data_IF_806868924143
#
_entry.id   IF_806868924143
#
_cell.length_a   1.000
_cell.length_b   1.000
_cell.length_c   1.000
_cell.angle_alpha   90.00
_cell.angle_beta   90.00
_cell.angle_gamma   90.00
#
_symmetry.space_group_name_H-M   'P 1'
#
loop_
_entity.id
_entity.type
_entity.pdbx_description
1 polymer ?
#
# COMPACT_ATOMS: atom_id res chain seq x y z
N UNK A 1 77.36 22.82 -29.63
CA UNK A 1 76.55 22.22 -29.97
C UNK A 1 75.41 21.75 -28.85
N UNK A 2 74.43 22.44 -28.26
CA UNK A 2 73.43 22.31 -27.40
C UNK A 2 72.57 21.12 -27.93
N UNK A 3 72.48 20.21 -26.96
CA UNK A 3 71.39 18.99 -27.19
C UNK A 3 69.97 19.35 -26.96
N UNK A 4 68.92 18.97 -27.42
CA UNK A 4 67.59 19.68 -27.66
C UNK A 4 66.58 18.51 -26.94
N UNK A 5 66.24 18.73 -25.70
CA UNK A 5 65.78 17.94 -24.73
C UNK A 5 64.26 17.75 -25.05
N UNK A 6 63.25 16.72 -25.34
CA UNK A 6 62.46 16.45 -25.88
C UNK A 6 61.13 16.87 -24.88
N UNK A 7 60.15 16.62 -25.64
CA UNK A 7 58.90 17.52 -24.42
C UNK A 7 58.08 16.39 -24.39
N UNK A 8 57.76 15.79 -23.24
CA UNK A 8 56.93 13.89 -23.37
C UNK A 8 55.42 14.84 -23.72
N UNK A 9 54.66 14.07 -24.73
CA UNK A 9 53.57 14.11 -25.04
C UNK A 9 52.58 13.41 -23.82
N UNK A 10 52.05 14.67 -23.80
CA UNK A 10 50.64 14.62 -22.61
C UNK A 10 49.60 13.09 -22.86
N UNK A 11 49.41 12.32 -22.72
CA UNK A 11 48.28 11.21 -23.01
C UNK A 11 46.98 11.52 -22.21
N UNK A 12 45.93 12.00 -23.27
CA UNK A 12 44.57 12.24 -23.02
C UNK A 12 44.25 11.08 -22.65
N UNK A 13 43.88 10.59 -21.49
CA UNK A 13 42.65 9.59 -21.03
C UNK A 13 41.48 9.70 -20.73
N UNK A 14 40.90 9.52 -22.11
CA UNK A 14 39.15 9.52 -22.35
C UNK A 14 38.74 8.77 -21.54
N UNK A 15 38.08 9.36 -20.06
CA UNK A 15 37.18 8.66 -19.34
C UNK A 15 35.86 8.42 -20.42
N UNK A 16 35.20 7.48 -21.00
CA UNK A 16 34.15 6.71 -21.14
C UNK A 16 33.19 6.93 -19.89
N UNK A 17 32.04 7.37 -20.21
CA UNK A 17 31.05 7.36 -19.55
C UNK A 17 30.30 6.29 -19.31
N UNK A 18 30.22 5.59 -18.66
CA UNK A 18 29.48 4.35 -18.42
C UNK A 18 27.70 4.68 -19.60
N UNK A 19 27.60 3.76 -20.58
CA UNK A 19 25.94 3.80 -20.94
C UNK A 19 25.54 3.47 -19.58
N UNK A 20 24.40 4.06 -19.39
CA UNK A 20 23.25 3.49 -18.58
C UNK A 20 22.75 3.06 -19.56
N UNK A 21 22.49 1.79 -19.16
CA UNK A 21 21.94 1.00 -20.27
C UNK A 21 20.03 1.02 -19.50
N UNK A 22 19.65 2.02 -20.40
CA UNK A 22 18.20 1.86 -20.36
C UNK A 22 17.57 0.26 -20.48
N UNK A 23 17.64 -0.35 -19.58
CA UNK A 23 16.88 -1.66 -19.40
C UNK A 23 15.48 -1.33 -20.00
N UNK A 24 14.85 -1.38 -21.34
CA UNK A 24 13.81 -1.42 -21.96
C UNK A 24 12.71 -2.23 -21.02
N UNK A 25 11.90 -1.77 -19.98
CA UNK A 25 10.89 -2.03 -19.38
C UNK A 25 9.93 -2.77 -20.66
N UNK A 26 10.30 -3.93 -20.08
CA UNK A 26 9.45 -5.44 -21.09
C UNK A 26 8.06 -4.92 -20.75
N UNK A 27 6.62 -4.14 -21.75
CA UNK A 27 5.93 -3.89 -21.25
C UNK A 27 4.77 -4.91 -21.50
N UNK A 28 5.59 -5.78 -20.17
CA UNK A 28 4.63 -6.76 -19.17
C UNK A 28 3.20 -6.06 -18.20
N UNK A 29 1.86 -6.04 -19.00
CA UNK A 29 0.83 -5.75 -18.37
C UNK A 29 1.10 -5.72 -16.39
N UNK A 30 1.15 -4.49 -16.06
CA UNK A 30 0.66 -4.34 -15.05
C UNK A 30 -0.53 -5.35 -13.90
N UNK A 31 -0.06 -6.74 -13.10
CA UNK A 31 -0.76 -7.38 -12.90
C UNK A 31 -1.45 -6.78 -11.74
N UNK A 32 -2.96 -6.88 -12.26
CA UNK A 32 -4.25 -6.84 -11.09
C UNK A 32 -4.60 -8.19 -10.38
N UNK A 33 -4.98 -7.54 -9.04
CA UNK A 33 -5.09 -8.98 -8.10
C UNK A 33 -6.24 -8.46 -7.48
N UNK A 34 -7.04 -9.56 -7.58
CA UNK A 34 -8.38 -9.29 -6.82
C UNK A 34 -8.26 -10.30 -5.26
N UNK A 35 -8.41 -10.25 -4.46
CA UNK A 35 -8.88 -10.46 -3.28
C UNK A 35 -9.75 -11.60 -3.32
N UNK A 36 -10.18 -12.41 -2.98
CA UNK A 36 -11.60 -13.33 -3.51
C UNK A 36 -11.69 -14.48 -2.49
N UNK A 37 -12.60 -14.53 -1.77
CA UNK A 37 -12.96 -15.90 -0.48
C UNK A 37 -13.41 -16.53 -2.50
N UNK A 38 -13.48 -18.16 -2.38
CA UNK A 38 -14.06 -19.33 -3.08
C UNK A 38 -15.57 -19.20 -2.96
N UNK A 39 -15.51 -19.14 -1.74
CA UNK A 39 -17.27 -19.08 -1.70
C UNK A 39 -18.22 -17.56 -1.76
N UNK A 40 -17.59 -16.88 -1.87
CA UNK A 40 -18.03 -15.35 -2.38
C UNK A 40 -17.86 -15.14 -4.10
N UNK A 41 -18.87 -15.98 -4.73
CA UNK A 41 -18.82 -16.33 -6.19
C UNK A 41 -19.87 -15.20 -7.13
N UNK A 42 -20.87 -14.32 -5.65
CA UNK A 42 -21.16 -13.45 -6.31
C UNK A 42 -20.81 -12.04 -6.72
N UNK A 43 -19.29 -12.23 -5.59
CA UNK A 43 -18.87 -10.87 -5.75
C UNK A 43 -17.65 -10.80 -6.88
N UNK A 44 -17.64 -12.53 -7.05
CA UNK A 44 -16.33 -12.59 -8.01
C UNK A 44 -17.18 -12.26 -9.69
N UNK A 45 -18.28 -12.75 -10.13
CA UNK A 45 -19.06 -12.52 -10.99
C UNK A 45 -19.05 -10.70 -11.53
N UNK A 46 -19.57 -10.23 -10.11
CA UNK A 46 -19.51 -8.72 -9.90
C UNK A 46 -17.87 -7.79 -10.54
N UNK A 47 -16.94 -8.59 -10.02
CA UNK A 47 -15.64 -7.70 -10.46
C UNK A 47 -15.38 -8.75 -11.70
N UNK A 48 -15.69 -9.66 -12.16
CA UNK A 48 -15.67 -9.92 -13.83
C UNK A 48 -16.08 -9.14 -14.48
N UNK A 49 -17.48 -9.02 -14.56
CA UNK A 49 -18.05 -8.08 -14.95
C UNK A 49 -17.62 -6.47 -14.96
N UNK A 50 -16.97 -5.90 -14.16
CA UNK A 50 -16.41 -4.92 -13.93
C UNK A 50 -15.09 -4.91 -14.97
N UNK A 51 -14.19 -5.64 -14.61
CA UNK A 51 -13.16 -6.08 -15.35
C UNK A 51 -13.48 -6.26 -17.33
N UNK A 52 -14.47 -6.72 -17.91
CA UNK A 52 -15.15 -6.60 -18.63
C UNK A 52 -14.93 -5.43 -19.25
N UNK A 53 -16.60 -4.79 -18.31
CA UNK A 53 -16.61 -3.30 -19.04
C UNK A 53 -15.47 -2.55 -19.26
N UNK A 54 -14.21 -2.35 -18.59
CA UNK A 54 -13.30 -1.82 -18.73
C UNK A 54 -12.14 -2.38 -19.29
N UNK A 55 -12.53 -3.59 -20.00
CA UNK A 55 -10.98 -3.90 -20.95
C UNK A 55 -10.20 -4.29 -20.69
N UNK A 56 -9.96 -4.66 -18.73
CA UNK A 56 -9.52 -5.03 -17.90
C UNK A 56 -9.12 -6.74 -17.93
N UNK A 57 -7.54 -6.91 -17.26
CA UNK A 57 -7.85 -8.54 -16.71
C UNK A 57 -7.19 -8.74 -15.51
N UNK A 58 -8.20 -9.23 -14.86
CA UNK A 58 -8.27 -9.11 -13.38
C UNK A 58 -7.14 -11.06 -13.08
N UNK A 59 -6.88 -10.73 -12.31
CA UNK A 59 -6.01 -12.14 -11.69
C UNK A 59 -6.38 -12.45 -9.97
N UNK A 60 -7.93 -13.37 -10.16
CA UNK A 60 -8.31 -13.72 -8.85
C UNK A 60 -7.40 -14.57 -8.20
N UNK A 61 -6.84 -13.97 -6.50
CA UNK A 61 -5.88 -14.29 -5.73
C UNK A 61 -7.03 -15.16 -4.83
N UNK A 62 -7.02 -16.30 -4.40
CA UNK A 62 -7.96 -16.95 -3.54
C UNK A 62 -7.34 -16.85 -1.89
N UNK A 63 -8.26 -15.45 -1.52
CA UNK A 63 -7.90 -15.05 -0.26
C UNK A 63 -8.24 -16.50 1.25
N UNK A 64 -7.19 -15.70 1.62
CA UNK A 64 -7.10 -17.05 3.41
C UNK A 64 -8.14 -17.01 4.44
N UNK A 65 -9.17 -17.44 3.99
CA UNK A 65 -10.26 -17.58 4.90
C UNK A 65 -9.90 -18.06 6.59
N UNK A 66 -10.17 -16.91 7.28
CA UNK A 66 -9.42 -16.71 8.77
C UNK A 66 -10.15 -17.50 9.60
N UNK A 67 -11.38 -18.12 9.25
CA UNK A 67 -12.19 -19.66 9.89
C UNK A 67 -11.23 -21.21 9.88
N UNK A 68 -10.07 -20.91 9.21
CA UNK A 68 -9.63 -22.22 8.94
C UNK A 68 -8.32 -21.81 9.59
N UNK A 69 -7.17 -22.82 10.31
CA UNK A 69 -5.87 -23.05 10.48
C UNK A 69 -5.19 -22.17 9.44
N UNK A 70 -4.07 -21.50 9.59
CA UNK A 70 -3.03 -21.39 8.83
C UNK A 70 -2.01 -20.58 9.50
N UNK A 71 -0.41 -20.97 8.67
CA UNK A 71 0.34 -20.70 9.03
C UNK A 71 0.84 -19.27 9.58
N UNK A 72 0.29 -18.26 8.75
CA UNK A 72 0.21 -16.76 8.91
C UNK A 72 -0.20 -16.46 10.05
N UNK A 73 -1.09 -17.47 10.65
CA UNK A 73 -1.97 -16.88 12.25
C UNK A 73 -0.84 -16.64 13.08
N UNK A 74 0.22 -17.73 13.44
CA UNK A 74 1.20 -17.25 14.03
C UNK A 74 2.00 -16.18 14.21
N UNK A 75 1.39 -14.64 13.78
CA UNK A 75 1.96 -13.22 13.41
C UNK A 75 0.83 -12.58 14.50
N UNK A 76 0.21 -13.55 15.05
CA UNK A 76 -0.96 -12.32 15.75
C UNK A 76 -0.57 -12.34 17.20
N UNK A 77 -0.51 -11.29 17.72
CA UNK A 77 0.67 -10.95 18.58
C UNK A 77 -1.43 -10.44 19.61
N UNK A 78 -1.33 -11.78 20.36
CA UNK A 78 -3.44 -11.66 20.83
C UNK A 78 -3.11 -10.89 22.03
N UNK A 79 -1.99 -10.96 23.37
CA UNK A 79 -1.66 -9.71 24.56
C UNK A 79 -1.50 -8.30 23.64
N UNK A 80 -1.28 -8.19 22.87
CA UNK A 80 -1.07 -7.01 22.58
C UNK A 80 -2.02 -6.13 21.57
N UNK A 81 -2.73 -6.97 21.11
CA UNK A 81 -4.02 -6.80 20.17
C UNK A 81 -5.01 -6.51 21.74
N UNK A 82 -5.73 -7.25 22.75
CA UNK A 82 -5.89 -6.95 23.57
C UNK A 82 -6.03 -5.58 24.52
N UNK A 83 -4.71 -5.79 24.59
CA UNK A 83 -4.21 -4.30 25.65
C UNK A 83 -4.48 -3.15 24.59
N UNK A 84 -4.26 -3.08 22.96
CA UNK A 84 -4.56 -2.23 22.21
C UNK A 84 -6.05 -1.69 21.90
N UNK A 85 -6.71 -2.44 21.65
CA UNK A 85 -7.64 -2.83 20.67
C UNK A 85 -9.23 -2.88 21.77
N UNK A 86 -8.63 -3.46 22.95
CA UNK A 86 -10.13 -4.36 23.72
C UNK A 86 -11.00 -5.61 23.41
N UNK A 87 -10.08 -6.34 22.52
CA UNK A 87 -10.70 -7.51 21.61
C UNK A 87 -9.50 -8.14 20.32
N UNK A 88 -10.40 -9.35 20.45
CA UNK A 88 -9.09 -10.32 19.82
C UNK A 88 -9.15 -9.68 18.23
N UNK A 89 -8.49 -10.51 17.15
CA UNK A 89 -9.27 -10.15 16.11
C UNK A 89 -10.31 -11.46 15.82
N UNK A 90 -11.27 -10.51 14.76
CA UNK A 90 -12.53 -11.12 14.07
C UNK A 90 -11.67 -12.45 12.67
N UNK A 91 -11.94 -13.53 12.43
CA UNK A 91 -11.48 -13.94 11.40
C UNK A 91 -11.31 -13.84 10.40
N UNK A 92 -12.32 -12.74 9.63
CA UNK A 92 -11.83 -11.86 8.58
C UNK A 92 -10.87 -11.12 8.99
N UNK A 93 -10.63 -10.35 9.93
CA UNK A 93 -9.57 -9.56 9.62
C UNK A 93 -8.12 -10.48 9.81
N UNK A 94 -7.82 -11.41 10.24
CA UNK A 94 -7.48 -12.13 10.50
C UNK A 94 -6.56 -12.79 8.67
N UNK A 95 -7.90 -13.08 8.05
CA UNK A 95 -7.77 -13.81 6.58
C UNK A 95 -7.05 -12.62 5.74
N UNK A 96 -8.05 -11.23 6.15
CA UNK A 96 -7.33 -9.78 5.10
C UNK A 96 -6.09 -9.90 5.53
N UNK A 97 -5.45 -9.92 6.96
CA UNK A 97 -3.81 -9.78 7.08
C UNK A 97 -3.36 -10.64 5.88
N UNK A 98 -3.66 -11.83 6.09
CA UNK A 98 -3.02 -12.78 5.07
C UNK A 98 -3.31 -12.84 3.93
N UNK A 99 -3.74 -12.85 3.50
CA UNK A 99 -4.12 -12.28 2.05
C UNK A 99 -3.40 -11.11 1.47
N UNK A 100 -3.14 -9.83 2.28
CA UNK A 100 -2.54 -9.18 1.89
C UNK A 100 -1.26 -9.06 2.03
N UNK A 101 -0.92 -9.98 3.40
CA UNK A 101 0.91 -10.20 3.20
C UNK A 101 1.74 -11.50 2.24
N UNK A 102 0.36 -12.12 1.54
CA UNK A 102 0.90 -13.23 1.11
C UNK A 102 1.24 -12.28 -0.60
N UNK A 103 0.32 -11.27 -1.12
CA UNK A 103 0.53 -10.49 -2.27
C UNK A 103 1.59 -9.33 -2.14
N UNK A 104 2.19 -8.94 -0.52
CA UNK A 104 3.18 -8.49 -0.60
C UNK A 104 4.40 -9.22 -1.07
N UNK A 105 4.62 -10.90 -0.15
CA UNK A 105 5.56 -11.52 -0.42
C UNK A 105 5.57 -11.69 -2.30
N UNK A 106 4.06 -11.97 -2.74
CA UNK A 106 4.51 -12.08 -4.15
C UNK A 106 5.12 -10.86 -5.00
N UNK A 107 4.77 -9.70 -4.81
CA UNK A 107 5.28 -8.67 -5.15
C UNK A 107 6.51 -8.15 -5.55
N UNK A 108 7.33 -8.43 -4.41
CA UNK A 108 8.65 -9.11 -3.51
C UNK A 108 9.18 -9.99 -4.67
N UNK A 109 8.31 -10.99 -4.45
CA UNK A 109 9.08 -12.17 -5.31
C UNK A 109 9.25 -12.20 -7.33
N UNK A 110 8.04 -11.39 -7.41
CA UNK A 110 7.90 -10.86 -8.82
C UNK A 110 8.54 -9.84 -9.44
N UNK A 111 9.55 -9.10 -8.55
CA UNK A 111 9.94 -8.04 -9.00
C UNK A 111 9.50 -6.77 -9.60
N UNK A 112 7.99 -6.89 -9.59
CA UNK A 112 6.90 -6.39 -10.43
C UNK A 112 5.85 -5.31 -9.62
N UNK A 113 5.72 -4.33 -9.86
CA UNK A 113 4.36 -3.73 -9.30
C UNK A 113 3.64 -4.26 -9.72
N UNK A 114 2.23 -4.03 -8.87
CA UNK A 114 0.80 -4.47 -9.23
C UNK A 114 0.10 -3.46 -8.45
N UNK A 115 -1.42 -3.76 -9.04
CA UNK A 115 -2.63 -3.85 -8.20
C UNK A 115 -3.22 -4.47 -7.62
N UNK A 116 -3.72 -4.19 -6.35
CA UNK A 116 -4.79 -5.03 -5.41
C UNK A 116 -5.93 -4.26 -5.04
N UNK A 117 -6.81 -5.03 -5.32
CA UNK A 117 -8.25 -4.74 -5.37
C UNK A 117 -9.14 -5.79 -4.15
N UNK A 118 -10.12 -5.56 -3.23
CA UNK A 118 -10.88 -6.04 -2.98
C UNK A 118 -12.00 -6.78 -3.84
N UNK A 119 -12.89 -7.52 -3.24
CA UNK A 119 -13.83 -7.65 -4.27
C UNK A 119 -15.06 -7.27 -3.84
N UNK A 120 -15.71 -6.77 -2.85
CA UNK A 120 -16.36 -6.29 -2.51
C UNK A 120 -16.18 -3.99 -3.16
N UNK A 121 -15.95 -4.26 -4.20
CA UNK A 121 -15.62 -2.71 -4.67
C UNK A 121 -16.67 -2.08 -6.10
N UNK A 122 -16.46 -0.95 -6.05
CA UNK A 122 -17.13 -0.34 -7.43
C UNK A 122 -15.87 0.28 -8.03
N UNK A 123 -15.56 0.09 -8.79
CA UNK A 123 -14.83 0.59 -9.92
C UNK A 123 -14.86 2.26 -10.59
N UNK A 124 -14.26 3.01 -10.93
CA UNK A 124 -14.14 4.11 -11.74
C UNK A 124 -14.05 3.96 -13.11
N UNK A 125 -14.67 4.31 -14.31
CA UNK A 125 -14.15 3.94 -15.51
C UNK A 125 -12.51 4.54 -16.07
N UNK A 126 -12.54 5.66 -15.21
CA UNK A 126 -11.04 5.88 -15.61
C UNK A 126 -10.11 5.25 -15.22
N UNK A 127 -9.79 3.75 -14.11
CA UNK A 127 -8.87 3.37 -14.13
C UNK A 127 -7.91 2.80 -15.20
N UNK A 128 -8.73 2.38 -16.13
CA UNK A 128 -7.97 2.19 -17.38
C UNK A 128 -6.79 3.25 -18.08
N UNK A 129 -7.23 4.77 -17.99
CA UNK A 129 -6.03 6.10 -17.68
C UNK A 129 -5.43 6.07 -17.00
N UNK A 130 -5.37 5.45 -15.52
CA UNK A 130 -4.78 5.21 -14.30
C UNK A 130 -3.63 4.36 -15.19
N UNK A 131 -4.00 3.79 -15.35
CA UNK A 131 -3.05 2.47 -15.33
C UNK A 131 -1.98 2.93 -16.92
N UNK A 132 -2.58 3.34 -17.95
CA UNK A 132 -1.72 4.18 -18.69
C UNK A 132 -1.03 5.33 -18.73
N UNK A 133 -1.28 6.08 -17.31
CA UNK A 133 -0.46 7.31 -16.79
C UNK A 133 0.50 6.81 -16.32
N UNK A 134 0.72 5.29 -15.66
CA UNK A 134 1.34 4.82 -14.07
C UNK A 134 3.19 5.02 -15.00
N UNK A 135 3.29 4.99 -16.08
CA UNK A 135 5.20 4.89 -16.68
C UNK A 135 5.56 6.09 -15.99
N UNK A 136 4.48 7.59 -15.80
CA UNK A 136 4.90 8.45 -15.40
C UNK A 136 5.07 9.29 -14.11
N UNK A 137 4.68 7.73 -13.02
CA UNK A 137 4.83 8.00 -11.96
C UNK A 137 6.29 8.45 -11.37
N UNK A 138 6.13 8.70 -10.25
CA UNK A 138 7.72 9.01 -9.80
C UNK A 138 8.25 7.80 -8.88
N UNK A 139 9.48 7.33 -9.45
CA UNK A 139 10.11 6.31 -8.82
C UNK A 139 10.62 5.98 -7.54
N UNK A 140 10.05 7.36 -6.56
CA UNK A 140 9.77 7.53 -5.16
C UNK A 140 8.49 6.88 -4.59
N UNK A 141 7.39 6.77 -5.29
CA UNK A 141 6.16 6.42 -4.65
C UNK A 141 6.39 4.80 -4.98
N UNK A 142 6.09 4.51 -4.31
CA UNK A 142 5.89 2.90 -4.20
C UNK A 142 4.81 2.36 -3.38
N UNK A 143 3.74 3.37 -3.16
CA UNK A 143 2.81 2.64 -3.02
C UNK A 143 1.17 3.72 -2.56
N UNK A 144 -0.03 3.97 -3.30
CA UNK A 144 -0.74 4.05 -2.68
C UNK A 144 -2.13 3.98 -2.66
N UNK A 145 -3.17 3.91 -2.43
CA UNK A 145 -4.43 4.14 -1.88
C UNK A 145 -5.18 4.57 -3.34
N UNK A 146 -6.24 3.94 -4.01
CA UNK A 146 -7.02 3.69 -5.01
C UNK A 146 -8.53 4.83 -4.34
N UNK A 147 -8.52 4.61 -3.64
CA UNK A 147 -9.74 5.21 -2.72
C UNK A 147 -9.87 6.40 -2.13
N UNK A 148 -10.58 7.74 -2.02
CA UNK A 148 -9.98 8.60 -2.20
C UNK A 148 -10.94 8.77 -0.44
N UNK A 149 -10.54 9.37 0.44
CA UNK A 149 -10.75 9.07 2.35
C UNK A 149 -11.11 10.58 2.35
N UNK A 150 -12.51 10.74 3.10
CA UNK A 150 -12.68 12.29 3.91
C UNK A 150 -11.67 12.41 5.00
N UNK A 151 -10.27 12.27 4.86
CA UNK A 151 -9.41 12.65 5.91
C UNK A 151 -8.70 13.63 5.25
N UNK A 152 -8.12 15.07 6.28
CA UNK A 152 -7.20 15.94 6.28
C UNK A 152 -6.01 15.25 5.53
N UNK A 153 -5.57 16.24 3.95
CA UNK A 153 -4.57 16.08 3.14
C UNK A 153 -4.22 16.71 2.24
N UNK A 154 -2.94 16.68 1.69
CA UNK A 154 -2.99 17.89 1.00
C UNK A 154 -1.87 17.46 -1.08
N UNK A 155 -2.44 18.17 -1.63
CA UNK A 155 -1.60 17.28 -2.91
C UNK A 155 -0.10 16.99 -2.88
N UNK A 156 0.29 15.90 -3.01
CA UNK A 156 1.63 15.66 -2.95
C UNK A 156 2.36 15.58 -4.37
N UNK A 157 2.06 15.02 -5.72
CA UNK A 157 2.34 15.02 -6.87
C UNK A 157 1.40 14.45 -7.60
N UNK A 158 1.18 15.12 -9.02
CA UNK A 158 0.57 14.62 -10.45
C UNK A 158 1.12 13.98 -11.12
N UNK A 159 0.64 13.13 -12.13
CA UNK A 159 1.09 12.11 -13.23
C UNK A 159 -0.44 12.06 -13.99
N UNK A 160 0.26 12.01 -14.91
CA UNK A 160 -1.01 12.25 -16.56
C UNK A 160 -2.03 13.44 -15.49
N UNK A 161 -3.24 13.16 -15.50
CA UNK A 161 -4.72 13.34 -15.69
C UNK A 161 -4.63 13.15 -13.43
N UNK A 162 -3.85 12.60 -12.66
CA UNK A 162 -4.41 11.75 -11.85
C UNK A 162 -3.33 12.72 -10.56
N UNK A 163 -4.28 13.08 -9.49
CA UNK A 163 -3.15 13.53 -8.38
C UNK A 163 -3.43 13.01 -6.98
N UNK A 164 -2.18 12.71 -6.93
CA UNK A 164 -2.14 11.80 -5.36
C UNK A 164 -1.81 13.05 -4.57
N UNK A 165 -2.69 12.48 -3.27
CA UNK A 165 -2.85 13.17 -2.14
C UNK A 165 -2.18 12.70 -0.68
N UNK A 166 -1.37 13.22 0.06
CA UNK A 166 -0.37 12.85 1.49
C UNK A 166 -1.84 12.80 2.35
N UNK A 167 -2.23 11.87 3.13
CA UNK A 167 -2.76 11.89 4.14
C UNK A 167 -2.32 12.20 5.10
N UNK A 168 -2.21 12.93 6.39
CA UNK A 168 -2.14 13.43 7.70
C UNK A 168 -2.57 12.57 8.85
N UNK A 169 -3.17 11.94 8.25
CA UNK A 169 -4.04 10.78 9.32
C UNK A 169 -4.50 9.30 8.70
N UNK A 170 -4.53 8.71 9.21
CA UNK A 170 -4.86 7.21 8.65
C UNK A 170 -5.97 7.52 7.94
N UNK A 171 -6.09 7.07 6.09
CA UNK A 171 -7.09 7.10 4.98
C UNK A 171 -7.98 6.00 5.63
N UNK A 172 -7.75 4.56 6.27
CA UNK A 172 -8.51 3.31 6.85
C UNK A 172 -8.52 2.48 5.09
N UNK A 173 -9.63 1.44 5.06
CA UNK A 173 -9.72 0.61 4.18
C UNK A 173 -8.58 -0.02 3.33
N UNK A 174 -8.82 -1.11 2.82
CA UNK A 174 -8.09 -1.85 1.90
C UNK A 174 -8.56 -2.04 0.37
N UNK A 175 -10.01 -1.15 0.45
CA UNK A 175 -9.90 -1.19 -1.33
C UNK A 175 -9.87 -1.69 -2.33
N UNK A 176 -8.45 -0.48 -2.69
CA UNK A 176 -7.37 -1.08 -3.71
C UNK A 176 -6.68 -0.18 -3.41
N UNK A 177 -5.16 -0.57 -3.76
CA UNK A 177 -3.99 0.31 -3.98
C UNK A 177 -3.09 0.29 -5.31
N UNK A 178 -2.21 0.49 -5.41
CA UNK A 178 -0.97 0.19 -6.11
C UNK A 178 0.30 -0.30 -4.97
N UNK A 179 1.05 -1.19 -5.94
CA UNK A 179 2.36 -1.29 -4.52
C UNK A 179 3.61 -1.82 -5.63
N UNK A 180 4.33 -1.07 -5.49
CA UNK A 180 5.96 -1.81 -5.85
C UNK A 180 7.00 -2.21 -5.18
N UNK A 181 7.60 -3.37 -5.55
CA UNK A 181 8.22 -4.09 -4.64
C UNK A 181 9.16 -3.61 -3.90
N UNK A 182 9.88 -2.37 -3.81
CA UNK A 182 10.35 -1.70 -2.42
C UNK A 182 9.74 -1.17 -1.24
N UNK A 183 8.38 -0.76 -1.52
CA UNK A 183 7.42 -0.81 -0.68
C UNK A 183 6.96 -2.04 0.29
N UNK A 184 6.48 -3.15 -0.49
CA UNK A 184 6.17 -4.30 -0.32
C UNK A 184 7.34 -5.04 0.56
N UNK A 185 8.16 -4.55 0.44
CA UNK A 185 9.70 -5.06 0.85
C UNK A 185 9.69 -4.49 2.73
N UNK A 186 9.10 -3.29 2.62
CA UNK A 186 9.15 -2.27 3.54
C UNK A 186 8.10 -2.89 4.35
N UNK A 187 6.98 -3.47 4.18
CA UNK A 187 5.73 -3.58 4.71
C UNK A 187 5.93 -4.73 5.51
N UNK A 188 6.73 -6.09 4.56
CA UNK A 188 7.39 -7.25 5.11
C UNK A 188 8.24 -7.55 6.38
N UNK A 189 9.00 -6.54 5.85
CA UNK A 189 9.88 -6.30 7.44
C UNK A 189 9.40 -5.74 8.31
N UNK A 190 8.65 -5.24 8.46
CA UNK A 190 7.87 -4.66 9.95
C UNK A 190 6.60 -5.60 10.55
N UNK A 191 6.42 -6.89 9.49
CA UNK A 191 5.05 -7.47 10.03
C UNK A 191 5.75 -8.83 10.75
N UNK A 192 6.16 -8.60 11.61
CA UNK A 192 6.24 -9.77 12.55
C UNK A 192 5.01 -10.34 13.49
N UNK A 193 4.35 -8.40 13.82
CA UNK A 193 3.73 -8.97 15.12
C UNK A 193 2.05 -8.33 14.26
N UNK A 194 1.35 -9.09 14.20
CA UNK A 194 0.01 -8.29 13.65
C UNK A 194 -1.12 -8.17 14.96
N UNK A 195 -1.03 -6.67 15.34
CA UNK A 195 -1.45 -5.87 16.50
C UNK A 195 -2.81 -5.09 15.95
N UNK A 196 -3.04 -4.56 14.95
CA UNK A 196 -3.99 -3.74 14.23
C UNK A 196 -4.51 -4.02 13.31
N UNK A 197 -5.35 -4.07 12.38
CA UNK A 197 -5.75 -3.95 11.48
C UNK A 197 -4.89 -3.87 10.30
N UNK A 198 -4.98 -4.59 9.13
CA UNK A 198 -4.18 -4.66 7.76
C UNK A 198 -4.23 -2.76 7.28
N UNK A 199 -5.28 -2.39 7.43
CA UNK A 199 -5.32 -0.88 6.74
C UNK A 199 -4.93 -0.39 7.84
N UNK A 200 -4.91 -0.14 9.17
CA UNK A 200 -4.64 0.54 10.09
C UNK A 200 -3.04 0.02 10.12
N UNK A 201 -2.21 -1.30 9.85
CA UNK A 201 -0.99 -0.99 9.71
C UNK A 201 -0.27 -0.26 8.50
N UNK A 202 -1.04 -0.67 7.79
CA UNK A 202 -0.47 0.21 6.12
C UNK A 202 -0.46 1.92 5.98
N UNK A 203 -1.33 1.92 7.26
CA UNK A 203 -1.29 3.37 7.29
C UNK A 203 0.00 4.21 8.65
N UNK A 204 0.92 2.93 9.28
CA UNK A 204 2.04 3.16 10.19
C UNK A 204 2.85 3.69 9.42
N UNK A 205 3.25 4.56 8.84
CA UNK A 205 3.99 5.07 7.53
C UNK A 205 5.75 5.49 8.45
N UNK A 206 5.62 5.95 9.67
CA UNK A 206 6.42 6.36 10.91
C UNK A 206 7.24 5.08 11.10
N UNK A 207 6.44 3.46 10.92
CA UNK A 207 7.01 1.95 11.30
C UNK A 207 8.09 1.98 10.48
N UNK A 208 7.33 1.47 8.80
CA UNK A 208 8.10 1.20 7.40
C UNK A 208 8.21 1.61 6.44
N UNK A 209 8.38 3.72 7.05
CA UNK A 209 8.61 4.13 6.08
C UNK A 209 7.77 4.27 4.95
N UNK A 210 6.99 3.87 4.37
CA UNK A 210 5.74 4.10 3.34
C UNK A 210 4.93 5.21 3.73
N UNK A 211 4.72 6.12 2.94
CA UNK A 211 3.95 7.28 2.76
C UNK A 211 2.28 6.74 2.93
N UNK A 212 1.95 7.38 3.18
CA UNK A 212 0.04 7.23 3.34
C UNK A 212 -0.54 8.50 2.28
N UNK A 213 -0.09 7.31 0.57
CA UNK A 213 -0.72 8.21 -0.13
C UNK A 213 -1.96 7.64 -0.96
N UNK A 214 -2.71 8.64 -1.78
CA UNK A 214 -4.24 8.36 -1.77
C UNK A 214 -4.52 8.96 -3.14
N UNK A 215 -5.62 8.89 -4.21
CA UNK A 215 -5.72 9.25 -5.08
C UNK A 215 -7.35 9.93 -4.67
N UNK A 216 -6.70 11.51 -5.19
CA UNK A 216 -8.43 12.37 -5.24
C UNK A 216 -8.74 13.10 -6.37
N UNK A 217 -9.57 12.77 -6.94
CA UNK A 217 -10.67 11.68 -6.69
C UNK A 217 -10.40 10.18 -6.81
N UNK A 218 -11.11 9.37 -5.56
CA UNK A 218 -10.53 8.16 -5.94
C UNK A 218 -10.93 7.62 -6.83
N UNK A 219 -10.98 6.33 -7.34
CA UNK A 219 -10.97 5.28 -8.26
C UNK A 219 -11.91 3.92 -7.83
N UNK A 220 -12.00 3.73 -6.89
CA UNK A 220 -12.48 2.66 -6.22
C UNK A 220 -13.26 3.24 -4.85
N UNK A 221 -14.34 2.58 -4.81
CA UNK A 221 -15.66 2.91 -3.42
C UNK A 221 -15.65 1.50 -3.09
N UNK A 222 -16.65 1.17 -1.86
CA UNK A 222 -17.11 0.23 -1.95
C UNK A 222 -18.58 0.32 -2.50
N UNK A 223 -19.10 -1.22 -3.16
CA UNK A 223 -19.99 -1.41 -3.42
C UNK A 223 -20.58 -1.46 -2.32
N UNK A 224 -21.77 -1.05 -2.29
CA UNK A 224 -23.16 -0.64 -1.35
C UNK A 224 -23.68 -1.74 -1.42
N UNK A 225 -24.39 -3.00 -2.40
CA UNK A 225 -24.96 -3.89 -2.91
C UNK A 225 -24.71 -4.94 -1.76
N UNK A 226 -22.80 -5.17 -1.46
CA UNK A 226 -22.77 -5.97 -0.65
C UNK A 226 -22.19 -5.62 0.90
N UNK A 227 -22.68 -6.64 1.68
CA UNK A 227 -22.35 -6.31 2.68
C UNK A 227 -21.08 -6.71 3.21
N UNK A 228 -20.28 -5.94 4.10
CA UNK A 228 -19.17 -6.46 4.49
C UNK A 228 -18.99 -7.13 4.72
N UNK A 229 -18.45 -8.49 4.93
CA UNK A 229 -18.12 -9.68 6.06
C UNK A 229 -17.04 -9.49 7.22
N UNK A 230 -16.35 -8.00 7.52
CA UNK A 230 -15.71 -8.00 8.60
C UNK A 230 -17.15 -6.66 9.48
N UNK A 231 -17.61 -6.44 9.23
CA UNK A 231 -18.82 -5.17 9.09
C UNK A 231 -20.04 -5.28 10.58
N UNK A 232 -19.77 -6.32 11.23
CA UNK A 232 -20.83 -6.94 12.02
C UNK A 232 -20.14 -5.99 13.58
N UNK A 233 -19.99 -4.44 13.19
CA UNK A 233 -19.73 -3.76 14.28
C UNK A 233 -20.31 -3.85 15.57
N UNK A 234 -21.65 -4.61 15.46
CA UNK A 234 -22.72 -4.70 16.77
C UNK A 234 -22.24 -5.71 17.72
N UNK A 235 -20.86 -5.79 17.91
CA UNK A 235 -20.78 -6.26 19.78
C UNK A 235 -21.23 -5.66 20.54
N UNK A 236 -21.30 -5.54 21.52
CA UNK A 236 -21.53 -5.35 22.83
C UNK A 236 -20.23 -4.91 23.91
N UNK A 237 -19.98 -3.44 24.09
CA UNK A 237 -18.82 -3.07 24.32
C UNK A 237 -18.67 -3.83 25.72
N UNK A 238 -17.75 -4.67 25.65
CA UNK A 238 -17.57 -5.26 27.50
C UNK A 238 -17.14 -4.49 27.89
N UNK A 239 -17.65 -4.37 29.74
CA UNK A 239 -17.14 -2.90 30.04
C UNK A 239 -15.75 -3.52 30.57
N UNK A 240 -15.10 -2.52 30.01
CA UNK A 240 -13.43 -2.55 30.05
C UNK A 240 -12.56 -1.79 31.48
N UNK A 241 -12.47 -2.64 31.98
CA UNK A 241 -11.88 -2.17 33.61
C UNK A 241 -10.97 -1.08 33.36
N UNK A 242 -11.08 0.02 34.22
CA UNK A 242 -10.05 1.36 34.37
C UNK A 242 -8.47 1.09 33.89
N UNK A 243 -8.03 0.07 34.09
CA UNK A 243 -6.37 -0.59 33.56
C UNK A 243 -6.37 -0.94 31.87
N UNK A 244 -7.40 -1.03 31.83
CA UNK A 244 -7.69 -2.05 29.71
C UNK A 244 -7.68 -0.51 29.38
N UNK A 245 -8.55 0.56 29.94
CA UNK A 245 -8.98 1.69 29.57
C UNK A 245 -7.99 2.77 29.27
N UNK A 246 -7.42 3.23 30.36
CA UNK A 246 -5.98 3.58 30.59
C UNK A 246 -4.88 3.08 29.76
N UNK A 247 -4.31 1.65 29.14
CA UNK A 247 -3.49 0.74 28.44
C UNK A 247 -4.25 1.82 27.06
N UNK A 248 -5.66 1.76 26.29
CA UNK A 248 -6.07 1.78 25.57
C UNK A 248 -5.80 3.44 25.24
N UNK A 249 -6.44 4.19 25.88
CA UNK A 249 -6.13 5.64 25.84
C UNK A 249 -4.39 6.56 25.86
N UNK A 250 -3.46 5.93 26.25
CA UNK A 250 -1.91 5.40 25.92
C UNK A 250 -1.79 5.10 24.66
N UNK A 251 -2.00 3.81 24.44
CA UNK A 251 -2.38 3.69 23.01
C UNK A 251 -2.39 4.90 21.97
N UNK A 252 -3.88 5.48 21.98
CA UNK A 252 -4.00 6.26 21.04
C UNK A 252 -3.66 7.69 21.16
N UNK A 253 -3.35 7.82 22.48
CA UNK A 253 -1.99 9.11 22.18
C UNK A 253 -0.32 9.24 21.77
N UNK A 254 -0.57 7.75 21.73
CA UNK A 254 0.92 7.58 21.72
C UNK A 254 0.87 7.39 20.08
N UNK A 255 -0.02 7.00 19.76
CA UNK A 255 -0.31 7.26 17.61
C UNK A 255 -0.52 8.54 16.97
N UNK A 256 -1.22 9.40 17.69
CA UNK A 256 -1.88 10.88 18.04
C UNK A 256 -0.06 11.60 17.81
N UNK A 257 0.68 10.98 18.72
CA UNK A 257 2.26 11.60 18.87
C UNK A 257 2.92 11.82 17.71
N UNK A 258 2.55 10.52 17.46
CA UNK A 258 3.90 9.90 16.20
C UNK A 258 3.32 10.28 14.83
N UNK A 259 1.62 10.29 14.95
CA UNK A 259 1.31 11.24 13.47
C UNK A 259 1.60 12.48 13.16
N UNK A 260 1.78 13.08 14.47
CA UNK A 260 2.16 14.70 14.96
C UNK A 260 3.66 14.52 14.72
N UNK A 261 4.85 13.91 15.09
CA UNK A 261 5.60 14.03 15.03
C UNK A 261 6.34 14.04 13.90
N UNK A 262 5.46 12.79 12.88
CA UNK A 262 5.60 12.34 11.51
C UNK A 262 5.08 13.25 10.33
N UNK A 263 4.02 14.11 10.84
CA UNK A 263 3.67 15.17 10.22
C UNK A 263 4.53 16.53 10.24
N UNK A 264 5.40 17.19 11.13
CA UNK A 264 5.87 18.08 11.13
C UNK A 264 6.63 18.54 10.57
N UNK A 265 6.58 19.78 9.88
CA UNK A 265 6.92 20.56 8.33
C UNK A 265 8.73 20.22 8.39
N UNK A 266 9.61 20.33 9.30
CA UNK A 266 10.91 20.19 8.89
C UNK A 266 11.09 18.85 8.59
N UNK A 267 10.76 17.80 8.20
CA UNK A 267 10.53 16.22 7.55
C UNK A 267 10.57 16.46 6.04
N UNK A 268 9.86 17.49 6.19
CA UNK A 268 9.07 17.58 4.64
C UNK A 268 9.79 18.10 3.56
N UNK A 269 10.15 18.97 3.66
CA UNK A 269 11.06 20.34 2.69
C UNK A 269 12.21 19.76 1.73
N UNK A 270 12.24 18.17 1.93
CA UNK A 270 13.37 17.75 1.24
C UNK A 270 12.54 16.38 0.22
N UNK A 271 11.62 16.57 0.30
CA UNK A 271 10.54 15.38 -0.50
C UNK A 271 9.53 16.12 -1.23
N UNK A 272 9.26 17.15 -1.77
CA UNK A 272 8.63 17.60 -2.30
C UNK A 272 9.21 17.38 -3.87
N UNK A 273 8.82 16.29 -4.13
CA UNK A 273 9.01 15.75 -5.60
C UNK A 273 8.43 16.66 -6.65
N UNK A 274 9.15 17.57 -7.27
CA UNK A 274 8.72 18.44 -8.06
C UNK A 274 8.83 17.58 -9.83
N UNK A 275 7.11 16.98 -9.64
CA UNK A 275 6.95 16.50 -10.65
C UNK A 275 6.70 17.42 -12.08
N UNK A 276 7.66 17.24 -12.95
CA UNK A 276 7.58 18.58 -13.91
C UNK A 276 6.98 17.85 -15.09
#
# INVERSE_FOLDING_TARGET
>A
MPCRQGVPRSTVVVFLKPEVSVMSRSTSELPIYVINLPASADRRVSMERQAAALGLRFRFFEAVNGRQPHPLFGHVAEKKRLLRKGRPFRPGEVGCWASHYLLWQRCVESGQPMLVLEDDIAIDPRLPGLLADLPQLPEEVGYFRLHAADRPSEPWCRFGEFVLHRYWRSPLCTFGYYLAPAAAERFLRHADEWVVAVDDYMDLAWLHGVECLGLKPGLVSSDESFESIIQARTGEKEPVGAWRWLAREGYRLKLDVRWFLHNLPGRFRTRAVSCR
#
